data_IF_770679708834
#
_entry.id   IF_770679708834
#
_cell.length_a   1.000
_cell.length_b   1.000
_cell.length_c   1.000
_cell.angle_alpha   90.00
_cell.angle_beta   90.00
_cell.angle_gamma   90.00
#
_symmetry.space_group_name_H-M   'P 1'
#
loop_
_entity.id
_entity.type
_entity.pdbx_description
1 polymer ?
#
# COMPACT_ATOMS: atom_id res chain seq x y z
N UNK A 1 -28.02 -29.37 53.40
CA UNK A 1 -28.42 -29.22 51.94
C UNK A 1 -27.31 -28.11 52.00
N UNK A 2 -26.19 -28.05 50.64
CA UNK A 2 -25.25 -27.04 50.50
C UNK A 2 -26.00 -26.21 48.76
N UNK A 3 -26.20 -25.08 49.05
CA UNK A 3 -26.23 -23.95 47.90
C UNK A 3 -25.04 -23.14 47.07
N UNK A 4 -24.03 -23.89 46.47
CA UNK A 4 -23.61 -22.43 46.06
C UNK A 4 -23.87 -22.03 45.34
N UNK A 5 -24.27 -20.89 45.00
CA UNK A 5 -24.63 -20.03 44.14
C UNK A 5 -23.17 -19.38 43.12
N UNK A 6 -23.27 -20.28 42.27
CA UNK A 6 -22.28 -19.78 40.98
C UNK A 6 -22.74 -18.46 40.02
N UNK A 7 -22.11 -17.77 40.61
CA UNK A 7 -22.53 -16.39 39.60
C UNK A 7 -21.49 -16.36 38.60
N UNK A 8 -22.27 -16.95 37.67
CA UNK A 8 -21.55 -17.13 35.86
C UNK A 8 -21.40 -15.58 35.38
N UNK A 9 -20.41 -14.66 35.51
CA UNK A 9 -20.60 -13.70 34.74
C UNK A 9 -20.50 -14.24 33.09
N UNK A 10 -21.59 -13.66 32.24
CA UNK A 10 -21.40 -14.22 30.82
C UNK A 10 -20.57 -12.69 30.98
N UNK A 11 -19.62 -13.12 29.75
CA UNK A 11 -19.11 -11.84 28.91
C UNK A 11 -19.82 -11.45 27.59
N UNK A 12 -20.74 -10.68 27.53
CA UNK A 12 -21.26 -10.66 26.21
C UNK A 12 -20.19 -9.11 25.77
N UNK A 13 -19.08 -9.82 24.97
CA UNK A 13 -18.30 -8.99 23.88
C UNK A 13 -19.04 -9.45 22.65
N UNK A 14 -19.94 -8.98 22.39
CA UNK A 14 -20.50 -9.08 20.17
C UNK A 14 -20.20 -8.15 20.07
N UNK A 15 -18.64 -7.82 19.94
CA UNK A 15 -18.06 -7.08 18.99
C UNK A 15 -18.75 -7.07 17.62
N UNK A 16 -20.51 -7.14 17.22
CA UNK A 16 -20.37 -7.00 15.75
C UNK A 16 -19.64 -6.70 15.03
N UNK A 17 -18.53 -6.92 14.20
CA UNK A 17 -17.88 -6.37 13.42
C UNK A 17 -18.58 -6.14 12.40
N UNK A 18 -19.63 -4.56 12.25
CA UNK A 18 -20.06 -4.44 11.21
C UNK A 18 -18.89 -3.81 10.34
N UNK A 19 -18.71 -3.98 8.82
CA UNK A 19 -18.23 -3.38 8.15
C UNK A 19 -18.63 -2.32 7.90
N UNK A 20 -18.57 -1.10 8.73
CA UNK A 20 -18.52 0.01 8.76
C UNK A 20 -17.90 0.46 7.21
N UNK A 21 -18.39 0.89 6.15
CA UNK A 21 -17.35 1.85 5.31
C UNK A 21 -16.14 2.45 6.23
N UNK A 22 -14.83 2.30 5.49
CA UNK A 22 -13.55 3.64 6.20
C UNK A 22 -14.03 4.40 5.96
N UNK A 23 -14.67 5.43 7.01
CA UNK A 23 -15.16 6.43 7.23
C UNK A 23 -13.86 7.38 6.70
N UNK A 24 -14.19 8.65 6.04
CA UNK A 24 -13.10 9.75 6.04
C UNK A 24 -12.55 10.49 7.38
N UNK A 25 -11.98 8.89 8.19
CA UNK A 25 -11.02 9.62 9.33
C UNK A 25 -9.76 10.24 9.47
N UNK A 26 -9.32 10.57 10.25
CA UNK A 26 -8.55 11.08 10.56
C UNK A 26 -7.32 10.81 10.26
N UNK A 27 -6.82 9.56 10.68
CA UNK A 27 -6.21 8.29 10.16
C UNK A 27 -5.75 8.28 8.93
N UNK A 28 -6.73 7.77 7.94
CA UNK A 28 -7.23 7.72 6.39
C UNK A 28 -6.67 8.92 5.72
N UNK A 29 -7.34 10.12 6.18
CA UNK A 29 -6.71 11.76 5.72
C UNK A 29 -4.94 11.49 5.73
N UNK A 30 -4.16 11.19 6.95
CA UNK A 30 -3.34 10.99 7.22
C UNK A 30 -2.12 10.33 6.93
N UNK A 31 -2.98 9.10 5.97
CA UNK A 31 -2.29 8.23 5.35
C UNK A 31 -2.72 8.38 3.69
N UNK A 32 -3.18 8.83 3.06
CA UNK A 32 -3.67 9.62 2.10
C UNK A 32 -2.43 10.51 2.01
N UNK A 33 -2.80 11.50 2.90
CA UNK A 33 -1.31 12.79 2.41
C UNK A 33 -0.10 12.26 2.61
N UNK A 34 0.51 11.16 3.40
CA UNK A 34 1.91 10.64 3.28
C UNK A 34 1.67 9.52 1.97
N UNK A 35 0.87 8.91 1.42
CA UNK A 35 1.11 8.82 -0.24
C UNK A 35 0.96 9.51 -1.16
N UNK A 36 0.34 10.63 -0.83
CA UNK A 36 1.03 11.77 -2.06
C UNK A 36 2.03 12.01 -2.07
N UNK A 37 2.80 12.08 -0.82
CA UNK A 37 3.84 12.51 -0.80
C UNK A 37 5.29 11.50 -1.45
N UNK A 38 4.76 10.30 -1.09
CA UNK A 38 5.71 9.12 -1.33
C UNK A 38 5.82 8.50 -3.50
N UNK A 39 4.25 9.18 -4.01
CA UNK A 39 4.03 9.05 -5.21
C UNK A 39 5.38 9.14 -6.32
N UNK A 40 6.12 10.52 -5.89
CA UNK A 40 6.97 10.84 -6.98
C UNK A 40 8.25 9.43 -6.44
N UNK A 41 8.80 9.41 -5.45
CA UNK A 41 9.44 8.11 -4.93
C UNK A 41 9.26 6.50 -5.86
N UNK A 42 7.90 6.53 -5.32
CA UNK A 42 7.48 5.20 -6.43
C UNK A 42 7.47 5.38 -7.68
N UNK A 43 7.31 5.98 -8.41
CA UNK A 43 6.98 6.32 -9.61
C UNK A 43 8.83 6.41 -10.30
N UNK A 44 9.73 6.81 -9.54
CA UNK A 44 11.41 6.85 -10.11
C UNK A 44 11.51 5.42 -10.23
N UNK A 45 10.96 4.49 -8.81
CA UNK A 45 11.79 3.33 -9.06
C UNK A 45 11.48 2.37 -9.86
N UNK A 46 9.68 2.80 -10.46
CA UNK A 46 9.00 1.83 -10.80
C UNK A 46 9.58 1.94 -12.70
N UNK A 47 10.02 3.19 -12.80
CA UNK A 47 10.49 3.76 -14.13
C UNK A 47 11.42 3.15 -14.45
N UNK A 48 12.50 3.16 -13.54
CA UNK A 48 13.55 1.94 -13.63
C UNK A 48 13.19 0.48 -13.82
N UNK A 49 12.22 -0.58 -12.88
CA UNK A 49 12.21 -1.36 -13.19
C UNK A 49 11.26 -1.94 -14.36
N UNK A 50 10.25 -0.92 -14.84
CA UNK A 50 9.70 -1.52 -16.02
C UNK A 50 10.27 -0.87 -17.41
N UNK A 51 11.26 0.04 -16.80
CA UNK A 51 12.06 0.25 -18.14
C UNK A 51 12.61 -0.47 -19.82
N UNK A 52 12.60 -1.62 -19.15
CA UNK A 52 12.84 -3.01 -20.34
C UNK A 52 11.71 -3.83 -20.58
N UNK A 53 9.97 -3.02 -20.47
CA UNK A 53 9.16 -4.13 -20.18
C UNK A 53 8.28 -2.91 -21.56
N UNK A 54 8.05 -1.83 -21.46
CA UNK A 54 7.43 -0.42 -21.71
C UNK A 54 8.02 0.10 -23.00
N UNK A 55 7.30 0.00 -24.08
CA UNK A 55 7.96 1.30 -25.15
C UNK A 55 7.67 2.84 -24.93
N UNK A 56 6.79 3.41 -24.24
CA UNK A 56 6.61 4.45 -23.62
C UNK A 56 7.10 4.04 -22.48
N UNK A 57 8.15 5.80 -22.22
CA UNK A 57 9.02 6.21 -21.03
C UNK A 57 7.95 6.45 -19.90
N UNK A 58 8.46 5.88 -18.19
CA UNK A 58 7.73 6.42 -17.21
C UNK A 58 6.45 5.60 -17.31
N UNK A 59 6.33 4.53 -18.04
CA UNK A 59 4.84 3.56 -17.82
C UNK A 59 5.92 2.36 -17.02
N UNK A 60 4.44 2.08 -16.17
CA UNK A 60 3.12 2.39 -15.74
C UNK A 60 3.28 3.42 -14.93
N UNK A 61 2.08 3.92 -14.55
CA UNK A 61 1.62 5.13 -13.98
C UNK A 61 1.11 4.74 -12.22
N UNK A 62 1.64 5.21 -11.55
CA UNK A 62 0.84 5.20 -10.46
C UNK A 62 0.21 6.53 -9.57
N UNK A 63 -1.19 5.41 -9.39
CA UNK A 63 -2.66 6.51 -8.82
C UNK A 63 -2.42 6.37 -7.45
N UNK A 64 -3.11 7.48 -6.88
CA UNK A 64 -2.39 7.26 -5.25
C UNK A 64 -3.85 6.02 -4.59
N UNK A 65 -4.63 5.96 -5.14
CA UNK A 65 -6.16 5.03 -4.63
C UNK A 65 -5.82 3.65 -5.40
N UNK A 66 -4.10 3.13 -6.08
CA UNK A 66 -3.79 2.22 -5.82
C UNK A 66 -2.70 1.81 -5.42
N UNK A 67 -2.65 2.22 -4.19
CA UNK A 67 -1.51 1.96 -3.09
C UNK A 67 -2.07 2.45 -1.74
N UNK A 68 -2.07 1.04 -1.17
CA UNK A 68 -2.37 0.20 0.00
C UNK A 68 -1.49 0.40 1.20
N UNK A 69 -1.40 1.45 2.23
CA UNK A 69 -0.63 1.43 3.55
C UNK A 69 -0.74 0.11 4.41
N UNK A 70 0.03 -1.35 4.17
CA UNK A 70 0.06 -2.00 4.39
C UNK A 70 0.65 -2.27 6.45
N UNK A 71 1.66 -1.44 6.01
CA UNK A 71 2.04 -1.28 7.57
C UNK A 71 2.75 0.16 7.82
N UNK A 72 3.01 0.27 9.32
CA UNK A 72 3.84 1.67 9.89
C UNK A 72 4.46 1.12 10.89
N UNK A 73 5.50 1.46 11.29
CA UNK A 73 6.16 1.28 12.32
C UNK A 73 7.24 2.47 12.97
N UNK A 74 7.45 2.74 13.74
CA UNK A 74 7.99 3.67 14.43
C UNK A 74 9.35 2.99 14.73
N UNK A 75 11.01 3.12 14.57
CA UNK A 75 12.02 2.41 15.00
C UNK A 75 13.16 3.32 15.82
N UNK A 76 12.36 3.95 16.42
CA UNK A 76 13.35 5.14 17.62
C UNK A 76 12.68 4.89 18.58
N UNK A 77 11.89 4.54 19.41
CA UNK A 77 11.18 4.66 20.07
C UNK A 77 10.02 5.88 20.28
N UNK A 78 9.37 5.79 21.54
CA UNK A 78 8.23 6.12 21.80
C UNK A 78 8.48 8.18 21.21
N UNK A 79 7.96 8.66 20.43
CA UNK A 79 7.83 10.40 19.97
C UNK A 79 9.14 10.75 19.02
N UNK A 80 9.90 9.36 18.80
CA UNK A 80 10.83 9.69 17.66
C UNK A 80 10.36 9.74 15.88
N UNK A 81 10.99 10.67 15.13
CA UNK A 81 10.45 10.86 14.00
C UNK A 81 10.86 10.06 13.12
N UNK A 82 11.43 8.88 13.12
CA UNK A 82 11.71 7.77 12.23
C UNK A 82 10.88 6.46 12.15
N UNK A 83 10.53 6.18 10.86
CA UNK A 83 9.72 5.45 10.39
C UNK A 83 9.47 4.45 9.19
N UNK A 84 9.52 3.38 9.44
CA UNK A 84 9.03 2.48 8.48
C UNK A 84 7.45 2.26 7.77
N UNK A 85 7.71 2.64 6.30
CA UNK A 85 6.22 2.43 6.03
C UNK A 85 6.18 1.33 4.99
N UNK A 86 5.75 0.17 5.00
CA UNK A 86 5.16 -0.49 4.04
C UNK A 86 4.00 0.05 3.22
N UNK A 87 4.26 -0.27 1.33
CA UNK A 87 3.58 0.05 0.54
C UNK A 87 3.17 -0.85 -0.49
N UNK A 88 1.97 -1.42 -0.76
CA UNK A 88 1.55 -2.23 -1.48
C UNK A 88 0.76 -1.54 -3.01
N UNK A 89 1.33 -1.70 -3.95
CA UNK A 89 1.20 -0.63 -4.93
C UNK A 89 0.88 -1.52 -6.12
N UNK A 90 0.09 -0.87 -7.04
CA UNK A 90 -0.71 -1.51 -8.06
C UNK A 90 -0.54 -0.77 -9.40
N UNK A 91 1.05 -0.33 -9.69
CA UNK A 91 1.10 0.27 -11.09
C UNK A 91 -0.01 -0.24 -12.35
N UNK A 92 -0.47 1.21 -12.88
CA UNK A 92 -1.82 1.00 -13.79
C UNK A 92 -1.03 1.19 -15.41
N UNK A 93 -1.90 0.95 -16.38
CA UNK A 93 -1.25 1.85 -18.05
C UNK A 93 -2.94 2.41 -18.32
N UNK A 94 -2.90 3.29 -19.07
CA UNK A 94 -4.15 3.92 -19.66
C UNK A 94 -5.28 4.15 -19.11
N UNK A 95 -6.11 3.97 -18.62
CA UNK A 95 -7.48 3.90 -18.03
C UNK A 95 -7.73 3.57 -16.96
N UNK A 96 -6.75 3.52 -15.97
CA UNK A 96 -6.01 2.96 -14.85
C UNK A 96 -6.29 1.53 -14.68
N UNK A 97 -5.55 0.63 -15.74
CA UNK A 97 -5.68 -1.11 -15.76
C UNK A 97 -4.42 -1.50 -14.56
N UNK A 98 -4.58 -2.12 -13.35
CA UNK A 98 -3.86 -2.79 -12.83
C UNK A 98 -2.78 -3.50 -13.87
N UNK A 99 -1.57 -3.59 -14.05
CA UNK A 99 -0.86 -4.42 -14.50
C UNK A 99 0.47 -5.26 -13.86
N UNK A 100 0.75 -4.90 -12.51
CA UNK A 100 1.87 -5.30 -11.87
C UNK A 100 1.50 -5.27 -10.06
N UNK A 101 1.97 -5.85 -9.59
CA UNK A 101 1.79 -5.62 -7.90
C UNK A 101 3.50 -5.79 -7.58
N UNK A 102 3.53 -4.81 -6.51
CA UNK A 102 4.71 -4.07 -6.19
C UNK A 102 4.91 -3.83 -4.81
N UNK A 103 5.93 -4.25 -3.73
CA UNK A 103 6.14 -3.77 -2.41
C UNK A 103 6.99 -2.94 -2.20
N UNK A 104 6.80 -1.54 -1.19
CA UNK A 104 7.58 -0.76 -1.07
C UNK A 104 7.93 -0.70 0.08
N UNK A 105 8.97 -0.51 1.06
CA UNK A 105 9.37 -0.59 1.68
C UNK A 105 9.95 1.02 2.28
N UNK A 106 9.73 2.24 2.84
CA UNK A 106 10.53 3.20 2.81
C UNK A 106 11.28 3.32 4.07
N UNK A 107 11.74 4.32 4.35
CA UNK A 107 12.36 4.71 5.98
C UNK A 107 12.51 6.42 5.72
N UNK A 108 11.37 7.14 6.67
CA UNK A 108 10.76 8.15 6.75
C UNK A 108 11.89 8.52 7.77
N UNK A 109 12.74 9.69 7.48
CA UNK A 109 13.44 10.84 8.94
C UNK A 109 13.51 11.75 8.14
N UNK A 110 14.56 12.13 9.19
CA UNK A 110 14.32 14.05 9.36
C UNK A 110 15.23 14.26 8.18
N UNK A 111 16.04 13.35 7.86
CA UNK A 111 17.13 13.41 6.96
C UNK A 111 16.29 13.63 5.08
N UNK A 112 15.41 12.31 4.92
CA UNK A 112 14.31 12.54 4.37
C UNK A 112 13.29 10.72 4.12
N UNK A 113 13.22 10.45 2.47
CA UNK A 113 12.56 9.35 2.34
C UNK A 113 13.88 8.73 1.76
N UNK A 114 13.94 7.11 2.23
CA UNK A 114 14.79 6.18 1.50
C UNK A 114 14.13 4.99 1.17
N UNK A 115 14.14 4.43 0.38
CA UNK A 115 13.67 3.17 -0.07
C UNK A 115 14.25 2.12 0.54
N UNK A 116 14.22 1.22 1.47
CA UNK A 116 15.03 0.22 1.86
C UNK A 116 14.30 -1.12 1.36
N UNK A 117 13.77 -1.49 0.87
CA UNK A 117 13.09 -2.46 0.19
C UNK A 117 12.66 -1.85 -1.06
N UNK A 118 12.78 -3.17 -1.98
CA UNK A 118 11.51 -3.32 -3.25
C UNK A 118 11.55 -4.04 -4.00
N UNK A 119 10.03 -5.17 -3.51
CA UNK A 119 9.73 -6.39 -4.36
C UNK A 119 8.72 -6.19 -5.16
N UNK A 120 9.28 -6.76 -6.44
CA UNK A 120 8.41 -7.13 -7.61
C UNK A 120 7.84 -7.90 -7.48
N UNK A 121 6.36 -8.43 -7.06
CA UNK A 121 5.51 -10.05 -6.46
C UNK A 121 4.95 -10.25 -8.24
N UNK A 122 4.64 -9.34 -9.03
CA UNK A 122 3.61 -9.47 -10.44
C UNK A 122 3.70 -8.79 -11.80
N UNK A 123 3.84 -9.09 -13.07
CA UNK A 123 3.60 -8.34 -13.74
C UNK A 123 4.63 -7.89 -14.67
N UNK A 124 4.62 -6.96 -15.72
CA UNK A 124 3.48 -6.83 -16.12
C UNK A 124 3.56 -8.51 -17.51
N UNK A 125 2.55 -9.08 -17.69
CA UNK A 125 2.43 -10.18 -18.45
C UNK A 125 1.55 -9.95 -19.35
N UNK A 126 1.99 -10.40 -20.82
CA UNK A 126 1.26 -10.14 -22.25
C UNK A 126 -0.08 -10.09 -21.75
N UNK A 127 -0.13 -11.43 -21.16
CA UNK A 127 -1.82 -11.39 -20.73
C UNK A 127 -2.32 -10.70 -20.29
N UNK A 128 -2.30 -9.77 -19.52
CA UNK A 128 -2.63 -8.91 -18.24
C UNK A 128 -3.24 -7.83 -19.41
N UNK A 129 -3.12 -7.42 -20.43
CA UNK A 129 -3.29 -6.22 -20.95
C UNK A 129 -4.75 -6.81 -22.04
N UNK A 130 -5.22 -5.68 -22.30
CA UNK A 130 -6.35 -5.40 -23.34
C UNK A 130 -5.10 -5.75 -24.60
N UNK A 131 -5.83 -6.08 -25.68
CA UNK A 131 -5.81 -6.74 -27.01
C UNK A 131 -4.85 -5.15 -27.18
N UNK A 132 -5.69 -3.93 -27.39
CA UNK A 132 -5.15 -2.82 -27.87
C UNK A 132 -4.21 -2.16 -27.11
N UNK A 133 -3.80 -2.72 -26.09
CA UNK A 133 -2.73 -1.87 -25.26
C UNK A 133 -1.01 -3.17 -25.34
N UNK A 134 -1.25 -4.20 -26.08
CA UNK A 134 -0.22 -5.18 -26.63
C UNK A 134 1.05 -4.30 -27.32
N UNK A 135 0.73 -3.56 -28.02
CA UNK A 135 1.85 -2.25 -28.84
C UNK A 135 2.70 -1.52 -27.03
N UNK A 136 2.36 -1.32 -25.96
CA UNK A 136 2.78 -0.72 -25.31
C UNK A 136 4.23 -1.09 -24.82
N UNK A 137 3.97 -3.16 -24.65
CA UNK A 137 5.15 -3.72 -24.59
C UNK A 137 6.17 -3.74 -25.22
N UNK A 138 7.64 -3.55 -25.14
CA UNK A 138 8.69 -3.90 -25.88
C UNK A 138 8.32 -5.32 -26.00
#
# INVERSE_FOLDING_TARGET
>A
MILISIVGTQSLYCNAVGKTPLEDSRELQLQDMLVLLLLPHMQEKLAEVYSDVFTVPGSPDIYPYFVDVKHTERVNGFRGFEFLITLDVHPTVGPHIPVGEDIFTYRISPIGVELKKFEHLKGPNKNDFPPNYQDLLK
#
